data_IF_485782339179
#
_entry.id   IF_485782339179
#
_cell.length_a   1.000
_cell.length_b   1.000
_cell.length_c   1.000
_cell.angle_alpha   90.00
_cell.angle_beta   90.00
_cell.angle_gamma   90.00
#
_symmetry.space_group_name_H-M   'P 1'
#
loop_
_entity.id
_entity.type
_entity.pdbx_description
1 polymer ?
#
# COMPACT_ATOMS: atom_id res chain seq x y z
N UNK A 1 11.95 10.72 16.55
CA UNK A 1 12.64 10.82 14.63
C UNK A 1 12.42 11.40 13.44
N UNK A 2 12.20 12.32 12.53
CA UNK A 2 11.91 12.95 11.64
C UNK A 2 12.18 12.23 10.30
N UNK A 3 10.70 11.23 9.91
CA UNK A 3 11.58 10.07 8.81
C UNK A 3 11.68 10.85 7.53
N UNK A 4 12.68 10.79 7.15
CA UNK A 4 13.46 11.77 5.81
C UNK A 4 12.17 11.98 4.47
N UNK A 5 12.21 13.35 4.30
CA UNK A 5 11.02 13.25 2.95
C UNK A 5 11.14 12.45 2.08
N UNK A 6 10.63 11.55 2.14
CA UNK A 6 10.53 11.21 0.39
C UNK A 6 11.06 11.73 -0.90
N UNK A 7 11.69 11.72 -1.57
CA UNK A 7 11.96 12.34 -2.64
C UNK A 7 10.29 12.63 -3.29
N UNK A 8 9.68 11.76 -3.33
CA UNK A 8 8.41 12.07 -4.03
C UNK A 8 7.51 13.13 -3.80
N UNK A 9 7.39 14.39 -4.62
CA UNK A 9 6.57 15.74 -4.00
C UNK A 9 5.72 14.76 -3.59
N UNK A 10 5.41 15.49 -2.59
CA UNK A 10 3.69 15.60 -1.39
C UNK A 10 2.52 15.41 -2.18
N UNK A 11 2.79 16.40 -2.88
CA UNK A 11 1.57 16.87 -4.04
C UNK A 11 1.38 15.63 -4.96
N UNK A 12 1.95 14.79 -5.05
CA UNK A 12 1.42 13.51 -6.32
C UNK A 12 0.98 12.60 -5.68
N UNK A 13 0.60 12.22 -4.42
CA UNK A 13 -0.08 11.50 -3.49
C UNK A 13 -0.92 11.39 -2.45
N UNK A 14 -1.95 12.28 -2.82
CA UNK A 14 -2.99 13.00 -1.95
C UNK A 14 -3.89 12.04 -1.81
N UNK A 15 -4.19 11.18 -2.66
CA UNK A 15 -5.42 10.49 -2.27
C UNK A 15 -5.01 9.17 -3.52
N UNK A 16 -5.53 7.88 -3.11
CA UNK A 16 -5.46 6.74 -4.04
C UNK A 16 -6.90 6.32 -4.24
N UNK A 17 -6.90 5.23 -4.84
CA UNK A 17 -7.48 4.17 -4.80
C UNK A 17 -6.79 2.73 -4.29
N UNK A 18 -7.10 2.20 -3.51
CA UNK A 18 -6.58 1.22 -3.14
C UNK A 18 -7.33 -0.13 -2.15
N UNK A 19 -6.69 -1.35 -1.85
CA UNK A 19 -7.57 -2.15 -1.68
C UNK A 19 -7.33 -2.01 0.13
N UNK A 20 -8.37 -2.07 0.57
CA UNK A 20 -8.55 -1.98 2.06
C UNK A 20 -8.81 -3.21 2.59
N UNK A 21 -8.59 -3.90 3.97
CA UNK A 21 -9.30 -4.83 4.64
C UNK A 21 -10.03 -5.09 5.55
N UNK A 22 -10.26 -5.85 5.95
CA UNK A 22 -11.26 -6.16 7.39
C UNK A 22 -10.81 -5.77 8.78
N UNK A 23 -11.25 -5.30 10.00
CA UNK A 23 -10.50 -5.21 11.44
C UNK A 23 -9.47 -6.15 11.84
N UNK A 24 -10.20 -7.42 11.60
CA UNK A 24 -9.40 -8.68 11.65
C UNK A 24 -8.28 -8.67 10.76
N UNK A 25 -7.84 -8.74 9.54
CA UNK A 25 -6.53 -8.74 8.63
C UNK A 25 -5.66 -7.17 8.76
N UNK A 26 -6.14 -6.05 9.50
CA UNK A 26 -5.80 -5.24 9.86
C UNK A 26 -5.18 -5.21 11.07
N UNK A 27 -5.81 -6.13 11.98
CA UNK A 27 -4.91 -5.89 13.19
C UNK A 27 -4.15 -7.09 13.48
N UNK A 28 -3.80 -8.46 12.40
CA UNK A 28 -3.34 -8.91 12.06
C UNK A 28 -2.11 -8.53 11.42
N UNK A 29 -2.58 -7.80 10.78
CA UNK A 29 -0.65 -7.13 10.13
C UNK A 29 -0.49 -5.81 10.66
N UNK A 30 -1.22 -5.26 11.63
CA UNK A 30 -0.19 -4.85 12.63
C UNK A 30 0.55 -4.96 13.77
N UNK A 31 -0.41 -6.99 14.13
CA UNK A 31 0.53 -7.19 14.97
C UNK A 31 1.70 -8.02 14.79
N UNK A 32 1.85 -8.24 13.43
CA UNK A 32 3.04 -8.96 12.23
C UNK A 32 4.37 -7.67 12.52
N UNK A 33 3.63 -6.22 11.99
CA UNK A 33 4.70 -5.48 12.23
C UNK A 33 4.99 -5.06 13.33
N UNK A 34 4.46 -5.11 14.66
CA UNK A 34 4.95 -5.09 16.09
C UNK A 34 6.09 -5.85 15.99
N UNK A 35 5.47 -7.57 15.72
CA UNK A 35 6.45 -8.81 16.44
C UNK A 35 7.83 -8.70 15.44
N UNK A 36 7.88 -7.96 14.19
CA UNK A 36 8.94 -8.01 13.53
C UNK A 36 9.66 -6.57 14.24
N UNK A 37 9.12 -5.51 14.93
CA UNK A 37 9.65 -4.32 15.51
C UNK A 37 9.90 -3.53 14.76
N UNK A 38 8.89 -3.15 13.61
CA UNK A 38 8.65 -2.36 12.49
C UNK A 38 8.13 -1.07 13.39
N UNK A 39 8.44 0.13 12.82
CA UNK A 39 7.55 1.03 13.43
C UNK A 39 6.30 1.11 12.02
N UNK A 40 5.23 0.96 12.40
CA UNK A 40 3.84 0.73 11.75
C UNK A 40 3.85 2.25 10.96
N UNK A 41 3.81 3.02 11.80
CA UNK A 41 3.53 4.60 11.94
C UNK A 41 1.36 4.77 12.21
N UNK A 42 1.13 5.51 11.49
CA UNK A 42 0.08 5.82 11.55
C UNK A 42 -1.50 5.64 10.57
N UNK A 43 -0.74 4.48 9.57
CA UNK A 43 -1.18 4.06 8.22
C UNK A 43 -1.85 3.24 8.48
N UNK A 44 -3.32 3.13 7.33
CA UNK A 44 -4.14 1.77 7.39
C UNK A 44 -3.38 0.69 6.60
N UNK A 45 -2.79 0.09 6.81
CA UNK A 45 -2.56 -1.65 5.42
C UNK A 45 -3.76 -1.69 4.49
N UNK A 46 -2.81 -1.65 3.58
CA UNK A 46 -3.51 -1.30 2.03
C UNK A 46 -3.01 -2.03 0.82
N UNK A 47 -2.96 -2.19 -0.45
CA UNK A 47 -2.46 -2.57 -1.51
C UNK A 47 -2.72 -1.43 -2.49
N UNK A 48 -1.77 -0.11 -2.57
CA UNK A 48 -2.39 0.95 -3.66
C UNK A 48 -2.11 0.46 -5.16
N UNK A 49 -3.24 0.85 -5.83
CA UNK A 49 -4.04 0.42 -6.71
C UNK A 49 -3.57 1.81 -8.09
N UNK A 50 -4.01 2.96 -7.56
CA UNK A 50 -3.66 4.06 -8.07
C UNK A 50 -3.40 5.28 -7.00
N UNK A 51 -2.52 5.96 -6.93
CA UNK A 51 -2.52 7.32 -6.79
C UNK A 51 -2.66 8.57 -7.47
N UNK A 52 -3.12 9.71 -6.80
CA UNK A 52 -3.59 10.99 -7.85
C UNK A 52 -3.05 11.92 -7.07
N UNK A 53 -3.01 12.87 -8.01
CA UNK A 53 -2.54 14.59 -7.60
C UNK A 53 -3.65 15.34 -7.33
N UNK A 54 -5.00 15.12 -7.40
CA UNK A 54 -6.12 15.34 -6.76
C UNK A 54 -7.21 14.94 -5.85
N UNK A 55 -7.50 15.06 -5.02
CA UNK A 55 -8.69 15.00 -3.82
C UNK A 55 -10.05 14.77 -4.20
N UNK A 56 -10.19 14.35 -6.08
CA UNK A 56 -11.40 14.08 -6.55
C UNK A 56 -12.19 13.22 -5.96
N UNK A 57 -12.74 12.82 -4.97
CA UNK A 57 -13.55 11.92 -4.11
C UNK A 57 -14.59 11.49 -4.72
N UNK A 58 -15.50 12.34 -5.09
CA UNK A 58 -17.08 11.39 -5.64
C UNK A 58 -16.26 10.65 -6.95
N UNK A 59 -15.49 11.11 -7.77
CA UNK A 59 -14.54 10.45 -9.25
C UNK A 59 -14.12 9.21 -8.47
N UNK A 60 -13.21 9.31 -7.42
CA UNK A 60 -12.52 7.92 -6.85
C UNK A 60 -13.43 7.14 -5.95
N UNK A 61 -14.56 7.56 -5.81
CA UNK A 61 -15.16 6.22 -5.13
C UNK A 61 -16.09 6.26 -6.45
N UNK A 62 -16.44 6.66 -7.85
CA UNK A 62 -17.35 6.16 -8.82
C UNK A 62 -16.03 4.62 -9.39
N UNK A 63 -14.77 5.16 -9.40
CA UNK A 63 -13.75 4.51 -10.28
C UNK A 63 -13.36 3.04 -9.10
N UNK A 64 -12.85 2.98 -8.35
CA UNK A 64 -13.52 1.56 -6.97
C UNK A 64 -14.49 1.30 -7.30
N UNK A 65 -15.97 1.80 -7.10
CA UNK A 65 -17.00 0.92 -7.10
C UNK A 65 -17.29 0.15 -8.49
N UNK A 66 -16.58 0.67 -9.27
CA UNK A 66 -16.80 0.18 -10.90
C UNK A 66 -15.72 -0.70 -10.81
N UNK A 67 -15.12 -1.47 -10.09
CA UNK A 67 -13.97 -2.12 -9.75
C UNK A 67 -14.65 -3.43 -10.07
N UNK A 68 -14.61 -5.30 -10.59
CA UNK A 68 -15.07 -6.40 -10.09
C UNK A 68 -14.71 -6.55 -8.73
N UNK A 69 -15.70 -7.08 -7.90
CA UNK A 69 -14.88 -7.83 -6.60
C UNK A 69 -13.73 -8.87 -7.04
N UNK A 70 -12.73 -8.51 -6.09
CA UNK A 70 -11.95 -9.47 -6.02
C UNK A 70 -11.95 -10.67 -4.83
N UNK A 71 -11.53 -11.54 -4.56
CA UNK A 71 -12.20 -12.23 -3.37
C UNK A 71 -11.00 -12.50 -2.76
N UNK A 72 -9.95 -12.91 -2.92
CA UNK A 72 -8.56 -12.96 -2.49
C UNK A 72 -7.19 -12.22 -2.79
N UNK A 73 -6.24 -12.16 -1.82
CA UNK A 73 -5.26 -11.27 -2.10
C UNK A 73 -4.69 -12.64 -1.87
N UNK A 74 -3.00 -13.40 -2.63
CA UNK A 74 -2.00 -13.89 -2.06
C UNK A 74 -0.67 -13.22 -2.06
N UNK A 75 -0.20 -13.51 -0.92
CA UNK A 75 1.05 -13.09 -0.78
C UNK A 75 1.85 -13.86 -0.35
N UNK A 76 2.97 -13.33 -1.05
CA UNK A 76 4.59 -14.59 -1.82
C UNK A 76 5.46 -14.18 -1.34
N UNK A 77 5.78 -13.20 -0.40
CA UNK A 77 7.37 -13.22 0.19
C UNK A 77 7.45 -11.73 0.99
N UNK A 78 8.11 -11.57 1.35
CA UNK A 78 8.85 -10.44 2.16
C UNK A 78 10.15 -8.97 1.10
N UNK A 79 9.53 -8.22 1.05
CA UNK A 79 10.33 -6.87 0.42
C UNK A 79 11.51 -6.17 1.31
N UNK A 80 12.25 -5.64 1.57
CA UNK A 80 13.30 -4.58 1.90
C UNK A 80 13.45 -3.62 0.95
N UNK A 81 12.91 -2.29 1.23
CA UNK A 81 13.63 -1.75 -0.08
C UNK A 81 13.96 -0.04 1.08
N UNK A 82 15.63 -0.43 0.72
CA UNK A 82 16.00 1.21 1.53
C UNK A 82 15.33 2.42 0.86
N UNK A 83 15.04 3.53 1.54
CA UNK A 83 14.70 4.60 1.15
C UNK A 83 15.79 5.26 0.35
N UNK A 84 15.60 6.04 -0.77
CA UNK A 84 15.97 7.03 -1.71
C UNK A 84 17.25 7.70 -1.09
N UNK A 85 17.06 8.16 0.33
CA UNK A 85 18.31 9.08 1.33
C UNK A 85 19.37 7.95 1.92
N UNK A 86 18.95 6.50 1.84
CA UNK A 86 19.14 5.72 2.62
C UNK A 86 19.12 5.75 4.08
N UNK A 87 18.02 6.34 4.39
CA UNK A 87 18.22 6.74 6.16
C UNK A 87 17.19 5.36 7.07
N UNK A 88 16.44 4.70 5.55
CA UNK A 88 15.42 3.95 6.50
C UNK A 88 15.39 2.78 5.51
N UNK A 89 14.67 1.85 5.79
CA UNK A 89 14.42 0.41 5.03
C UNK A 89 13.13 0.65 5.26
N UNK A 90 11.96 0.37 4.22
CA UNK A 90 10.28 -0.10 4.56
C UNK A 90 10.51 -1.97 3.74
N UNK A 91 9.41 -2.73 4.98
CA UNK A 91 9.22 -3.65 5.08
C UNK A 91 7.81 -4.03 4.42
N UNK A 92 8.04 -4.61 3.12
CA UNK A 92 6.67 -4.83 2.69
C UNK A 92 5.84 -6.29 2.44
N UNK A 93 4.76 -6.53 2.82
CA UNK A 93 4.21 -7.82 1.81
C UNK A 93 4.66 -7.94 0.30
N UNK A 94 4.74 -9.01 -0.26
CA UNK A 94 4.71 -8.65 -1.71
C UNK A 94 3.43 -9.36 -2.15
N UNK A 95 2.69 -9.20 -2.68
CA UNK A 95 1.45 -9.31 -2.92
C UNK A 95 1.19 -9.96 -4.62
N UNK A 96 0.97 -11.05 -4.89
CA UNK A 96 1.28 -11.96 -5.74
C UNK A 96 0.65 -10.75 -7.10
N UNK A 97 1.23 -10.81 -8.43
CA UNK A 97 0.26 -10.03 -9.14
C UNK A 97 -0.44 -10.40 -10.13
N UNK A 98 -2.12 -10.18 -10.09
CA UNK A 98 -2.94 -11.14 -10.55
C UNK A 98 -3.07 -10.26 -12.00
N UNK A 99 -3.92 -10.97 -12.90
CA UNK A 99 -4.63 -10.70 -13.80
C UNK A 99 -5.43 -9.77 -13.84
N UNK A 100 -6.13 -9.90 -12.89
CA UNK A 100 -7.58 -8.93 -12.22
C UNK A 100 -6.80 -7.45 -11.71
N UNK A 101 -5.67 -7.66 -10.92
CA UNK A 101 -4.63 -6.52 -10.61
C UNK A 101 -4.58 -5.49 -11.88
N UNK A 102 -4.25 -5.81 -12.89
CA UNK A 102 -3.61 -5.44 -14.28
C UNK A 102 -4.77 -4.85 -14.51
N UNK A 103 -6.27 -5.12 -15.09
CA UNK A 103 -7.09 -5.33 -15.57
C UNK A 103 -7.58 -4.02 -14.77
N UNK A 104 -7.95 -4.04 -13.55
CA UNK A 104 -8.01 -2.66 -12.38
C UNK A 104 -7.24 -1.94 -12.62
N UNK A 105 -6.51 -1.75 -12.66
CA UNK A 105 -5.32 -0.61 -13.22
C UNK A 105 -5.48 -0.31 -14.15
N UNK A 106 -5.35 -0.97 -15.16
CA UNK A 106 -6.26 0.13 -16.21
C UNK A 106 -7.05 0.54 -16.26
N UNK A 107 -8.31 0.05 -15.77
CA UNK A 107 -9.61 0.87 -15.54
C UNK A 107 -9.17 2.14 -14.81
N UNK A 108 -8.58 2.00 -13.83
CA UNK A 108 -8.28 3.23 -12.76
C UNK A 108 -7.43 4.27 -13.89
N UNK A 109 -6.56 3.90 -14.72
CA UNK A 109 -6.04 4.93 -15.27
C UNK A 109 -6.73 5.32 -16.54
N UNK A 110 -7.79 4.54 -16.34
CA UNK A 110 -8.46 5.72 -17.33
C UNK A 110 -9.69 6.25 -17.12
N UNK A 111 -10.23 5.96 -15.86
CA UNK A 111 -11.08 6.78 -15.36
C UNK A 111 -10.86 7.74 -14.45
N UNK A 112 -9.45 7.86 -14.44
CA UNK A 112 -8.98 9.11 -13.49
C UNK A 112 -7.62 9.43 -14.60
N UNK A 113 -8.30 9.74 -15.46
CA UNK A 113 -7.13 10.38 -16.68
C UNK A 113 -6.94 11.81 -16.09
N UNK A 114 -6.01 12.57 -16.32
CA UNK A 114 -5.90 13.55 -16.15
C UNK A 114 -4.85 14.39 -14.66
N UNK A 115 -5.88 13.13 -13.55
CA UNK A 115 -5.37 13.06 -12.03
C UNK A 115 -4.42 12.26 -11.55
N UNK A 116 -4.22 11.51 -12.40
CA UNK A 116 -3.09 10.33 -11.84
C UNK A 116 -1.44 11.02 -12.02
N UNK A 117 -0.29 10.62 -11.49
CA UNK A 117 1.05 10.92 -12.14
C UNK A 117 1.39 10.74 -13.44
N UNK A 118 0.63 9.87 -14.07
CA UNK A 118 1.37 8.92 -15.36
C UNK A 118 2.24 7.61 -15.37
N UNK A 119 1.59 6.74 -14.56
CA UNK A 119 2.80 5.89 -14.20
C UNK A 119 2.98 4.81 -14.96
N UNK A 120 3.82 4.03 -15.24
CA UNK A 120 4.42 2.93 -15.69
C UNK A 120 3.48 2.15 -15.74
N UNK A 121 2.71 1.29 -16.79
CA UNK A 121 2.01 0.10 -15.85
C UNK A 121 2.67 -1.39 -15.45
N UNK A 122 4.33 -1.15 -16.30
CA UNK A 122 5.11 -2.27 -16.07
C UNK A 122 5.48 -2.49 -14.93
N UNK A 123 5.79 -0.87 -13.91
CA UNK A 123 6.49 -0.92 -12.63
C UNK A 123 5.47 -0.72 -11.62
N UNK A 124 4.37 -1.15 -11.75
CA UNK A 124 2.87 -1.70 -11.37
C UNK A 124 3.61 -2.77 -10.17
N UNK A 125 3.65 -2.35 -8.63
CA UNK A 125 4.44 -3.53 -7.88
C UNK A 125 3.63 -3.45 -6.40
N UNK A 126 2.49 -4.64 -6.48
CA UNK A 126 1.38 -4.39 -5.73
C UNK A 126 1.83 -5.13 -4.19
N UNK A 127 2.28 -4.00 -3.02
CA UNK A 127 2.75 -4.55 -1.86
C UNK A 127 1.60 -4.18 -1.04
N UNK A 128 1.66 -4.89 0.60
CA UNK A 128 1.37 -4.08 1.71
C UNK A 128 2.50 -3.65 2.36
N UNK A 129 2.65 -2.25 2.75
CA UNK A 129 3.86 -2.18 3.56
C UNK A 129 3.83 -2.47 4.88
N UNK A 130 4.39 -3.38 5.62
CA UNK A 130 4.43 -3.71 7.06
C UNK A 130 4.78 -2.08 7.95
N UNK A 131 5.91 -1.30 7.28
CA UNK A 131 6.09 -0.69 8.15
C UNK A 131 8.17 0.07 8.00
N UNK A 132 8.65 0.47 8.73
CA UNK A 132 10.21 1.01 8.52
C UNK A 132 10.84 0.67 9.40
N UNK A 133 12.30 0.64 9.39
CA UNK A 133 13.36 0.54 10.94
C UNK A 133 14.14 1.98 9.61
N UNK A 134 15.07 2.33 10.79
CA UNK A 134 16.29 2.86 10.59
C UNK A 134 17.49 1.62 9.49
N UNK A 135 17.92 2.78 8.61
CA UNK A 135 18.72 1.64 8.32
C UNK A 135 19.69 1.06 8.87
N UNK A 136 20.45 1.84 10.18
CA UNK A 136 21.17 1.25 10.78
C UNK A 136 20.87 0.12 11.71
N UNK A 137 19.65 -0.06 12.42
CA UNK A 137 18.65 -0.73 12.83
C UNK A 137 18.14 -1.96 12.48
N UNK A 138 18.45 -2.36 11.10
CA UNK A 138 17.91 -3.29 9.98
C UNK A 138 18.20 -4.70 11.25
N UNK A 139 19.25 -4.81 11.77
CA UNK A 139 19.63 -6.19 12.00
C UNK A 139 18.25 -6.85 13.41
N UNK A 140 17.91 -5.13 14.03
CA UNK A 140 17.04 -5.35 15.07
C UNK A 140 15.37 -5.67 14.70
N UNK A 141 15.41 -6.31 13.19
CA UNK A 141 14.10 -7.34 12.61
C UNK A 141 14.13 -8.32 12.99
N UNK A 142 12.97 -8.52 13.48
CA UNK A 142 12.91 -10.44 14.04
C UNK A 142 12.43 -10.99 12.74
N UNK A 143 13.19 -11.53 11.75
CA UNK A 143 12.63 -12.24 10.82
C UNK A 143 11.95 -13.50 11.02
N UNK A 144 12.26 -13.88 12.26
CA UNK A 144 11.69 -15.33 12.83
C UNK A 144 9.87 -14.76 13.14
N UNK A 145 9.50 -13.58 13.13
CA UNK A 145 8.49 -13.53 13.23
C UNK A 145 7.40 -13.81 11.71
N UNK A 146 8.50 -13.93 10.67
CA UNK A 146 7.23 -14.13 9.51
C UNK A 146 7.09 -15.29 9.62
N UNK A 147 5.46 -15.48 9.10
CA UNK A 147 5.39 -17.25 9.43
C UNK A 147 5.51 -17.50 8.21
N UNK A 148 6.18 -18.96 8.42
CA UNK A 148 6.63 -19.75 7.07
C UNK A 148 5.49 -19.90 5.77
N UNK A 149 3.86 -19.94 6.01
CA UNK A 149 3.17 -19.48 5.19
C UNK A 149 2.86 -18.40 5.19
N UNK A 150 2.38 -17.23 4.69
CA UNK A 150 2.21 -16.05 5.21
C UNK A 150 0.63 -16.77 4.60
N UNK A 151 -0.44 -15.25 4.78
CA UNK A 151 -1.84 -15.79 5.09
C UNK A 151 -2.45 -15.13 3.48
N UNK A 152 -3.80 -15.66 3.08
CA UNK A 152 -4.38 -15.36 2.52
C UNK A 152 -5.17 -14.15 2.75
N UNK A 153 -4.87 -13.10 2.40
CA UNK A 153 -6.33 -11.62 2.84
C UNK A 153 -7.36 -12.14 1.80
N UNK A 154 -8.38 -12.19 2.34
CA UNK A 154 -9.68 -12.48 1.65
C UNK A 154 -10.72 -11.22 2.25
N UNK A 155 -11.56 -11.08 0.11
CA UNK A 155 -12.82 -10.13 0.73
C UNK A 155 -12.20 -8.79 0.44
N UNK A 156 -10.61 -8.21 0.08
CA UNK A 156 -10.25 -7.02 0.06
C UNK A 156 -11.23 -6.03 -1.17
N UNK A 157 -11.48 -5.42 -0.26
CA UNK A 157 -12.21 -3.98 -0.75
C UNK A 157 -11.54 -2.99 -1.26
N UNK A 158 -11.83 -2.38 -2.62
CA UNK A 158 -11.44 -1.34 -3.89
C UNK A 158 -12.45 0.26 -2.93
N UNK A 159 -11.40 0.99 -2.38
CA UNK A 159 -11.85 2.15 -2.01
C UNK A 159 -10.80 3.29 -1.88
N UNK A 160 -11.50 4.79 -2.06
CA UNK A 160 -11.11 5.42 -2.25
C UNK A 160 -10.63 6.12 -1.22
N UNK A 161 -9.24 6.43 -0.94
CA UNK A 161 -8.66 6.85 0.34
C UNK A 161 -7.70 8.23 0.08
N UNK A 162 -7.70 8.81 1.32
CA UNK A 162 -6.65 9.97 1.66
C UNK A 162 -5.64 9.76 1.84
N UNK A 163 -4.39 10.04 1.30
CA UNK A 163 -3.00 9.64 1.82
C UNK A 163 -2.30 10.68 2.92
N UNK A 164 -1.65 10.34 3.39
CA UNK A 164 -0.59 11.19 4.22
C UNK A 164 0.64 11.49 4.17
N UNK A 165 1.78 11.71 4.81
CA UNK A 165 2.79 12.47 4.15
C UNK A 165 3.52 11.33 3.19
N UNK A 166 3.10 9.99 3.52
CA UNK A 166 4.20 9.24 2.64
C UNK A 166 3.29 8.82 1.28
N UNK A 167 2.74 8.92 1.12
CA UNK A 167 1.74 8.45 0.21
C UNK A 167 1.19 6.96 0.76
N UNK A 168 0.84 6.72 1.94
CA UNK A 168 -0.05 5.96 2.95
C UNK A 168 -1.47 6.34 3.24
N UNK A 169 -2.20 5.37 2.85
CA UNK A 169 -3.28 5.43 3.39
C UNK A 169 -3.65 6.08 5.01
N UNK A 170 -4.40 6.82 5.26
CA UNK A 170 -4.59 7.47 6.64
C UNK A 170 -6.26 7.57 7.00
N UNK A 171 -7.25 7.36 5.87
CA UNK A 171 -8.70 7.43 6.08
C UNK A 171 -9.21 7.06 4.75
N UNK A 172 -10.04 5.83 5.26
CA UNK A 172 -11.12 5.35 4.01
C UNK A 172 -11.95 6.24 3.84
N UNK A 173 -12.41 6.54 2.55
CA UNK A 173 -13.81 7.19 2.44
C UNK A 173 -14.83 6.53 1.91
N UNK A 174 -15.42 6.30 2.89
CA UNK A 174 -17.14 5.36 2.97
C UNK A 174 -18.40 6.18 1.61
#
# INVERSE_FOLDING_TARGET
>A
MRAAETAYPVEKHMASVSLVFDDAQNAYLRELSETMNLDFGEFIPHVTLINVTERDMPRLKAAAAALPVLDKLVLDGVNFLPDKAGNCVWVELRVQKTAWMVEARQQLLAALDGIHPGLDVDGFRPHITLGCVGAGTLGDVDMSAIPRQLPVITKPRAAACYNGVHGKVVEVVE
#
